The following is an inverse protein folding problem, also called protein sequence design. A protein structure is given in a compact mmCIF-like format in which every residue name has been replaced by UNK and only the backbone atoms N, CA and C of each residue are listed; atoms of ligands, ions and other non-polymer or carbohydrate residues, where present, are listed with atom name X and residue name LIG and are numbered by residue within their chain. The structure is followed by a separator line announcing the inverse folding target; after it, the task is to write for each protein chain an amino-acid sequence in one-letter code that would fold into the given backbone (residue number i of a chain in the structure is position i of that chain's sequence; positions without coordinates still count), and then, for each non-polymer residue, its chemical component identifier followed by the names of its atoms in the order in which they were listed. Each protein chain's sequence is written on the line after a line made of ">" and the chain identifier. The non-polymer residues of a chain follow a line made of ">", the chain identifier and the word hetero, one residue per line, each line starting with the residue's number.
data_IF_264538878918
#
_entry.id   IF_264538878918
#
_cell.length_a   1.000
_cell.length_b   1.000
_cell.length_c   1.000
_cell.angle_alpha   90.00
_cell.angle_beta   90.00
_cell.angle_gamma   90.00
#
_symmetry.space_group_name_H-M   'P 1'
#
loop_
_entity.id
_entity.type
_entity.pdbx_description
1 polymer ?
#
# COMPACT_ATOMS: atom_id res chain seq x y z
N UNK A 1 11.84 -11.73 -29.65
CA UNK A 1 12.82 -11.85 -28.26
C UNK A 1 13.49 -13.12 -27.68
N UNK A 2 14.43 -13.26 -27.48
CA UNK A 2 14.57 -14.37 -26.86
C UNK A 2 14.65 -14.17 -24.92
N UNK A 3 14.43 -15.32 -24.22
CA UNK A 3 14.16 -15.16 -22.75
C UNK A 3 15.60 -14.59 -22.12
N UNK A 4 15.34 -13.86 -21.68
CA UNK A 4 16.98 -13.61 -20.91
C UNK A 4 17.25 -14.34 -19.37
N UNK A 5 16.61 -15.06 -19.04
CA UNK A 5 16.50 -15.98 -17.91
C UNK A 5 17.18 -17.41 -18.75
N UNK A 6 16.49 -17.45 -19.71
CA UNK A 6 16.64 -19.33 -20.43
C UNK A 6 17.18 -19.37 -22.02
N UNK A 7 17.57 -18.26 -22.69
CA UNK A 7 17.42 -17.92 -23.66
C UNK A 7 16.34 -18.42 -24.60
N UNK A 8 15.75 -19.17 -24.83
CA UNK A 8 14.32 -19.59 -25.47
C UNK A 8 13.55 -18.59 -26.03
N UNK A 9 13.47 -18.25 -27.79
CA UNK A 9 12.58 -18.12 -27.90
C UNK A 9 11.14 -17.96 -28.14
N UNK A 10 10.62 -18.67 -27.55
CA UNK A 10 9.20 -18.99 -26.91
C UNK A 10 9.08 -17.81 -26.17
N UNK A 11 8.71 -16.72 -26.25
CA UNK A 11 8.51 -15.71 -25.53
C UNK A 11 6.69 -14.77 -25.74
N UNK A 12 5.17 -15.20 -25.64
CA UNK A 12 4.44 -14.52 -25.84
C UNK A 12 3.54 -13.73 -24.94
N UNK A 13 2.87 -12.91 -25.23
CA UNK A 13 2.23 -12.04 -24.54
C UNK A 13 0.89 -13.03 -24.11
N UNK A 14 0.88 -12.43 -22.74
CA UNK A 14 -0.13 -13.03 -21.44
C UNK A 14 -0.47 -11.89 -20.67
N UNK A 15 -1.52 -12.38 -19.87
CA UNK A 15 -2.00 -11.43 -18.55
C UNK A 15 -1.77 -12.18 -17.30
N UNK A 16 -1.26 -11.40 -16.80
CA UNK A 16 -0.46 -11.98 -15.34
C UNK A 16 -1.49 -10.76 -14.02
N UNK A 17 -1.99 -11.32 -13.01
CA UNK A 17 -2.92 -9.77 -12.23
C UNK A 17 -3.47 -9.17 -12.93
N UNK A 18 -3.83 -9.34 -13.84
CA UNK A 18 -4.56 -8.38 -14.98
C UNK A 18 -3.64 -7.10 -15.49
N UNK A 19 -2.69 -7.16 -15.77
CA UNK A 19 -1.56 -6.42 -16.29
C UNK A 19 -0.49 -8.02 -17.56
N UNK A 20 -1.17 -7.33 -18.35
CA UNK A 20 -0.57 -7.14 -20.17
C UNK A 20 1.33 -7.39 -20.08
N UNK A 21 1.62 -8.55 -19.90
CA UNK A 21 3.30 -8.98 -19.80
C UNK A 21 3.69 -9.95 -20.93
N UNK A 22 5.22 -10.22 -21.42
CA UNK A 22 5.57 -11.30 -22.18
C UNK A 22 5.91 -12.79 -21.05
N UNK A 23 5.75 -13.38 -21.63
CA UNK A 23 6.09 -14.78 -20.85
C UNK A 23 6.58 -15.56 -21.36
N UNK A 24 7.81 -16.10 -21.06
CA UNK A 24 8.83 -17.30 -21.58
C UNK A 24 7.63 -18.92 -21.07
N UNK A 25 7.22 -19.32 -22.26
CA UNK A 25 6.53 -20.42 -22.39
C UNK A 25 7.26 -21.10 -21.71
N UNK A 26 8.88 -21.62 -21.76
CA UNK A 26 9.73 -22.64 -21.02
C UNK A 26 9.57 -22.52 -19.94
N UNK A 27 10.38 -21.45 -19.38
CA UNK A 27 10.60 -21.25 -17.74
C UNK A 27 9.66 -20.58 -17.15
N UNK A 28 8.88 -19.70 -17.15
CA UNK A 28 7.86 -18.79 -16.98
C UNK A 28 8.61 -17.53 -16.46
N UNK A 29 9.55 -17.07 -16.99
CA UNK A 29 10.16 -15.90 -17.01
C UNK A 29 9.22 -14.77 -17.29
N UNK A 30 9.37 -13.71 -16.55
CA UNK A 30 7.97 -12.49 -17.18
C UNK A 30 9.22 -11.50 -17.71
N UNK A 31 8.40 -10.40 -18.74
CA UNK A 31 9.44 -9.43 -19.02
C UNK A 31 8.00 -8.19 -19.45
N UNK A 32 8.42 -7.30 -18.85
CA UNK A 32 7.75 -5.95 -19.17
C UNK A 32 8.43 -4.96 -18.54
N UNK A 33 7.95 -3.40 -18.59
CA UNK A 33 8.19 -2.53 -17.45
C UNK A 33 8.93 -2.91 -16.23
N UNK A 34 9.90 -2.31 -15.78
CA UNK A 34 10.18 -2.77 -14.59
C UNK A 34 8.76 -2.07 -13.31
N UNK A 35 8.24 -1.43 -13.36
CA UNK A 35 7.06 -1.11 -12.72
C UNK A 35 6.10 -2.04 -12.70
N UNK A 36 5.44 -2.51 -13.83
CA UNK A 36 4.38 -3.56 -14.43
C UNK A 36 4.86 -5.14 -13.40
N UNK A 37 6.14 -5.45 -13.84
CA UNK A 37 6.92 -6.13 -13.39
C UNK A 37 6.67 -6.16 -11.34
N UNK A 38 7.21 -5.15 -11.11
CA UNK A 38 7.38 -4.92 -9.36
C UNK A 38 5.82 -5.08 -9.22
N UNK A 39 4.60 -4.37 -9.94
CA UNK A 39 3.52 -4.70 -9.22
C UNK A 39 2.81 -5.85 -9.52
N UNK A 40 2.88 -6.83 -10.44
CA UNK A 40 3.09 -7.78 -10.42
C UNK A 40 3.65 -8.40 -9.09
N UNK A 41 4.92 -8.42 -9.04
CA UNK A 41 5.51 -9.19 -7.79
C UNK A 41 4.98 -9.30 -6.18
N UNK A 42 4.39 -7.17 -6.14
CA UNK A 42 3.48 -7.04 -4.83
C UNK A 42 2.71 -8.11 -4.53
N UNK A 43 1.72 -7.95 -5.88
CA UNK A 43 0.46 -8.90 -5.59
C UNK A 43 0.68 -10.28 -5.32
N UNK A 44 1.37 -10.89 -6.01
CA UNK A 44 1.69 -12.03 -5.32
C UNK A 44 2.11 -12.21 -4.05
N UNK A 45 3.35 -11.52 -3.62
CA UNK A 45 3.91 -11.18 -2.14
C UNK A 45 2.46 -11.02 -1.23
N UNK A 46 1.08 -10.28 -1.39
CA UNK A 46 -0.10 -9.89 -0.79
C UNK A 46 -0.50 -11.36 -0.29
N UNK A 47 -0.47 -11.84 -1.70
CA UNK A 47 -1.01 -13.33 -1.73
C UNK A 47 -0.80 -14.15 -0.68
N UNK A 48 0.46 -13.82 -1.17
CA UNK A 48 1.30 -15.55 0.13
C UNK A 48 1.15 -15.18 1.57
N UNK A 49 1.22 -13.76 1.55
CA UNK A 49 1.03 -13.36 3.29
C UNK A 49 -0.42 -12.89 3.75
N UNK A 50 -1.37 -13.40 2.60
CA UNK A 50 -2.38 -13.22 3.26
C UNK A 50 -3.25 -12.07 3.45
N UNK A 51 -2.68 -11.09 2.76
CA UNK A 51 -3.05 -9.62 2.97
C UNK A 51 -3.55 -9.10 1.56
N UNK A 52 -4.63 -8.09 1.89
CA UNK A 52 -5.00 -7.85 0.21
C UNK A 52 -4.24 -6.65 -0.57
N UNK A 53 -4.07 -7.05 -1.71
CA UNK A 53 -2.97 -6.02 -2.49
C UNK A 53 -3.27 -4.70 -2.49
N UNK A 54 -4.58 -4.24 -2.26
CA UNK A 54 -4.90 -2.34 -2.16
C UNK A 54 -3.89 -2.20 -0.89
N UNK A 55 -4.04 -2.55 0.33
CA UNK A 55 -3.48 -2.07 1.43
C UNK A 55 -1.66 -3.00 1.48
N UNK A 56 -1.11 -3.58 0.83
CA UNK A 56 -0.15 -4.39 1.03
C UNK A 56 1.13 -3.19 0.44
N UNK A 57 1.01 -2.35 -0.12
CA UNK A 57 2.58 -1.38 0.02
C UNK A 57 2.00 -0.23 1.54
N UNK A 58 1.29 -0.26 1.83
CA UNK A 58 1.23 0.70 3.44
C UNK A 58 1.47 -0.64 4.08
N UNK A 59 1.30 -1.82 4.55
CA UNK A 59 1.09 -2.96 5.46
C UNK A 59 2.58 -3.10 5.41
N UNK A 60 3.20 -4.00 4.33
CA UNK A 60 4.67 -4.06 4.25
C UNK A 60 5.77 -3.02 4.39
N UNK A 61 5.69 -1.75 4.48
CA UNK A 61 6.17 -0.84 4.75
C UNK A 61 6.21 -0.90 6.16
N UNK A 62 5.28 -0.55 6.81
CA UNK A 62 4.73 -0.25 8.27
C UNK A 62 5.58 -1.18 8.78
N UNK A 63 5.77 -2.86 8.25
CA UNK A 63 6.28 -3.89 9.08
C UNK A 63 7.77 -3.78 9.05
N UNK A 64 8.12 -2.88 8.34
CA UNK A 64 9.52 -2.74 8.12
C UNK A 64 9.88 -1.60 9.28
N UNK A 65 9.54 -1.21 9.91
CA UNK A 65 9.83 -0.15 10.83
C UNK A 65 9.98 -0.88 12.37
N UNK A 66 10.96 -0.84 12.74
CA UNK A 66 11.57 -1.58 13.92
C UNK A 66 10.86 -0.85 15.45
N UNK A 67 9.84 -0.04 15.29
CA UNK A 67 9.48 -0.10 16.36
C UNK A 67 8.06 0.46 16.25
N UNK A 68 7.57 0.08 15.11
CA UNK A 68 5.78 -0.32 14.78
C UNK A 68 5.49 -1.62 15.33
N UNK A 69 4.21 -1.92 15.92
CA UNK A 69 3.56 -2.92 15.53
C UNK A 69 2.17 -2.27 14.98
N UNK A 70 2.27 -2.84 13.71
CA UNK A 70 0.68 -3.01 13.27
C UNK A 70 0.00 -4.13 13.91
N UNK A 71 -1.77 -3.84 14.47
CA UNK A 71 -2.44 -4.07 15.24
C UNK A 71 -3.89 -4.64 14.23
N UNK A 72 -4.08 -3.68 13.29
CA UNK A 72 -4.91 -3.58 11.81
C UNK A 72 -4.95 -3.18 11.06
N UNK A 73 -5.14 -3.69 9.71
CA UNK A 73 -4.99 -2.96 8.48
C UNK A 73 -6.39 -3.24 7.50
N UNK A 74 -7.05 -2.26 6.33
CA UNK A 74 -7.95 -2.33 6.05
C UNK A 74 -7.69 -2.06 4.69
N UNK A 75 -8.12 -2.70 3.57
CA UNK A 75 -7.68 -2.46 2.05
C UNK A 75 -9.06 -0.90 1.79
N UNK A 76 -9.83 -1.42 2.84
CA UNK A 76 -11.38 -0.24 2.64
C UNK A 76 -11.83 -1.25 1.73
N UNK A 77 -13.95 -1.06 1.49
CA UNK A 77 -14.34 -1.70 0.85
C UNK A 77 -15.50 -0.68 0.56
N UNK A 78 -15.41 -0.41 -0.60
CA UNK A 78 -16.13 0.59 -1.20
C UNK A 78 -18.05 0.80 -1.34
N UNK A 79 -18.23 -0.53 -1.22
CA UNK A 79 -19.83 -1.02 -1.33
C UNK A 79 -20.14 -1.25 0.28
N UNK A 80 -19.46 -1.73 1.11
CA UNK A 80 -19.87 -1.98 2.44
C UNK A 80 -19.63 0.21 2.89
N UNK A 81 -19.15 0.87 2.62
CA UNK A 81 -19.17 2.23 2.60
C UNK A 81 -17.03 2.26 3.91
N UNK A 82 -16.65 1.35 4.01
CA UNK A 82 -15.03 1.10 4.74
C UNK A 82 -14.12 1.87 4.22
N UNK A 83 -13.69 3.17 4.73
CA UNK A 83 -12.61 3.60 4.58
C UNK A 83 -11.25 2.23 4.80
N UNK A 84 -10.30 2.52 3.74
CA UNK A 84 -8.67 1.85 3.78
C UNK A 84 -8.12 2.24 5.46
N UNK A 85 -7.98 1.72 6.50
CA UNK A 85 -6.59 2.13 7.33
C UNK A 85 -5.51 1.75 7.52
N UNK A 86 -4.75 1.82 8.34
CA UNK A 86 -3.58 1.01 9.39
C UNK A 86 -3.82 1.63 10.65
N UNK A 87 -3.54 0.62 11.30
CA UNK A 87 -3.66 1.17 12.43
C UNK A 87 -2.70 0.19 13.33
N UNK A 88 -1.76 1.07 14.31
CA UNK A 88 -0.26 0.70 15.19
C UNK A 88 -0.15 0.89 16.33
N UNK A 89 0.66 0.23 16.81
CA UNK A 89 1.27 0.90 18.26
C UNK A 89 2.70 1.12 17.91
N UNK A 90 3.16 1.90 18.71
CA UNK A 90 4.32 2.02 19.01
C UNK A 90 5.14 1.88 20.18
N UNK A 91 6.00 1.28 19.88
CA UNK A 91 6.60 0.53 21.35
C UNK A 91 7.60 1.62 21.93
N UNK A 92 8.63 2.69 21.46
CA UNK A 92 9.09 3.41 21.51
C UNK A 92 8.82 4.56 22.17
N UNK A 93 8.81 5.25 23.42
CA UNK A 93 8.00 6.40 23.82
C UNK A 93 8.58 7.58 23.10
N UNK A 94 9.71 7.51 22.35
CA UNK A 94 10.69 8.94 21.58
C UNK A 94 9.97 9.75 20.90
N UNK A 95 8.49 8.46 20.32
CA UNK A 95 7.60 9.11 19.00
C UNK A 95 8.43 9.93 17.87
N UNK A 96 9.74 9.38 17.87
CA UNK A 96 10.84 9.84 16.42
C UNK A 96 10.34 9.41 14.84
N UNK A 97 9.93 8.15 15.21
CA UNK A 97 9.04 7.55 13.55
C UNK A 97 7.56 8.21 13.64
N UNK A 98 6.95 8.49 14.64
CA UNK A 98 5.23 8.94 14.70
C UNK A 98 5.62 10.22 13.83
N UNK A 99 6.66 11.25 14.00
CA UNK A 99 7.21 12.62 13.70
C UNK A 99 7.38 12.29 12.12
N UNK A 100 8.25 11.36 11.79
CA UNK A 100 8.51 11.10 10.66
C UNK A 100 7.25 10.37 9.59
N UNK A 101 6.19 10.31 10.41
CA UNK A 101 5.16 9.28 9.30
C UNK A 101 4.26 10.68 9.15
N UNK A 102 4.07 11.96 10.43
CA UNK A 102 3.38 12.49 10.46
C UNK A 102 3.85 13.57 8.89
N UNK A 103 5.41 14.09 8.88
CA UNK A 103 5.51 14.57 8.26
C UNK A 103 5.52 13.99 7.09
N UNK A 104 5.85 12.72 6.65
CA UNK A 104 5.41 12.22 5.70
C UNK A 104 3.79 12.28 4.79
N UNK A 105 3.04 11.89 5.88
CA UNK A 105 1.39 12.45 5.49
C UNK A 105 1.11 13.82 5.05
N UNK A 106 2.13 14.82 5.98
CA UNK A 106 1.88 16.22 5.36
C UNK A 106 2.12 16.35 3.88
N UNK A 107 3.49 15.51 3.17
CA UNK A 107 3.85 15.67 1.93
C UNK A 107 2.98 14.72 1.41
N UNK A 108 2.51 13.66 1.40
CA UNK A 108 1.84 12.77 0.72
C UNK A 108 0.68 13.65 0.53
N UNK A 109 -0.17 14.20 1.22
CA UNK A 109 -1.30 14.97 1.32
C UNK A 109 -1.31 16.46 0.01
N UNK A 110 -0.07 16.36 -0.50
CA UNK A 110 0.10 17.44 -1.21
C UNK A 110 -0.31 16.45 -2.87
N UNK A 111 0.30 15.20 -2.76
CA UNK A 111 -0.14 14.74 -3.87
C UNK A 111 -1.15 13.23 -4.17
N UNK A 112 -2.17 13.44 -3.11
CA UNK A 112 -3.00 12.47 -2.78
C UNK A 112 -4.57 12.93 -3.45
N UNK A 113 -5.08 12.32 -3.84
CA UNK A 113 -6.70 13.27 -3.69
C UNK A 113 -7.48 13.60 -3.17
N UNK A 114 -7.31 12.62 -1.79
CA UNK A 114 -8.00 12.85 -0.47
C UNK A 114 -6.92 12.99 0.40
N UNK A 115 -7.35 13.86 1.26
CA UNK A 115 -6.69 13.94 2.49
C UNK A 115 -6.45 13.23 3.57
N UNK A 116 -5.39 12.50 3.69
CA UNK A 116 -5.33 11.75 4.91
C UNK A 116 -4.87 12.31 5.86
N UNK A 117 -5.49 11.67 7.48
CA UNK A 117 -4.41 11.79 8.33
C UNK A 117 -4.48 10.83 9.68
N UNK A 118 -3.63 11.18 10.81
CA UNK A 118 -3.43 10.20 11.43
C UNK A 118 -3.69 10.68 13.18
N UNK A 119 -5.10 9.81 13.27
CA UNK A 119 -5.64 9.87 14.16
C UNK A 119 -5.25 8.97 15.48
N UNK A 120 -5.54 9.66 16.80
CA UNK A 120 -5.04 8.74 17.72
C UNK A 120 -5.87 8.39 19.00
N UNK A 121 -6.15 7.01 19.24
CA UNK A 121 -7.42 6.96 20.29
C UNK A 121 -6.98 5.90 21.48
N UNK A 122 -7.79 5.57 22.34
CA UNK A 122 -7.10 4.80 23.72
C UNK A 122 -7.61 3.76 23.17
N UNK A 123 -7.02 2.78 23.31
CA UNK A 123 -7.80 1.09 23.34
C UNK A 123 -7.02 0.27 23.94
N UNK A 124 -7.09 0.33 25.70
CA UNK A 124 -6.32 -0.27 26.54
C UNK A 124 -4.81 0.09 26.67
N UNK A 125 -4.12 0.65 25.36
CA UNK A 125 -2.73 1.36 24.72
C UNK A 125 -2.68 2.85 23.94
N UNK A 126 -2.48 3.61 23.57
CA UNK A 126 -2.53 4.50 22.50
C UNK A 126 -2.20 3.52 21.24
N UNK A 127 -3.38 3.84 20.06
CA UNK A 127 -3.22 3.47 18.90
C UNK A 127 -3.13 4.37 17.72
N UNK A 128 -2.56 3.96 17.09
CA UNK A 128 -2.53 5.37 15.77
C UNK A 128 -3.19 5.03 14.68
N UNK A 129 -4.24 5.49 13.82
CA UNK A 129 -4.93 4.94 13.06
C UNK A 129 -4.81 6.30 11.86
N UNK A 130 -4.10 5.66 10.69
CA UNK A 130 -3.69 6.40 9.62
C UNK A 130 -4.81 6.28 8.72
N UNK A 131 -5.46 6.85 8.15
CA UNK A 131 -6.91 6.84 7.56
C UNK A 131 -7.03 8.04 6.79
N UNK A 132 -8.32 8.08 5.73
CA UNK A 132 -8.85 9.03 4.66
C UNK A 132 -9.36 9.67 5.86
N UNK A 133 -9.54 11.51 5.56
CA UNK A 133 -10.09 12.11 6.36
C UNK A 133 -11.16 12.64 5.45
N UNK A 134 -12.59 12.20 6.25
CA UNK A 134 -13.94 12.84 5.26
C UNK A 134 -15.18 13.43 6.09
N UNK A 135 -13.97 14.38 6.66
CA UNK A 135 -14.83 15.02 8.12
C UNK A 135 -16.10 16.14 7.85
N UNK A 136 -16.26 16.25 6.46
CA UNK A 136 -17.66 17.06 5.87
C UNK A 136 -18.53 16.34 5.74
N UNK A 137 -18.92 14.76 6.13
CA UNK A 137 -19.98 13.78 6.15
C UNK A 137 -19.76 12.41 6.64
N UNK A 138 -19.50 12.05 7.77
CA UNK A 138 -18.98 10.45 7.95
C UNK A 138 -20.17 9.66 7.73
N UNK A 139 -21.46 10.17 7.21
CA UNK A 139 -22.70 9.28 6.76
C UNK A 139 -22.95 9.45 5.52
N UNK A 140 -22.20 10.20 4.65
CA UNK A 140 -22.45 10.01 3.50
C UNK A 140 -20.74 10.15 2.24
N UNK A 141 -20.26 9.00 3.17
CA UNK A 141 -18.77 8.62 2.42
C UNK A 141 -19.50 8.08 1.15
N UNK A 142 -18.52 8.64 -0.07
CA UNK A 142 -19.39 7.91 -1.39
C UNK A 142 -17.89 6.99 -1.71
N UNK A 143 -18.99 5.71 -2.54
CA UNK A 143 -18.05 4.53 -3.06
C UNK A 143 -17.14 5.17 -3.90
N UNK A 144 -17.28 6.47 -4.94
CA UNK A 144 -16.32 6.93 -5.55
C UNK A 144 -14.98 7.31 -4.06
N UNK A 145 -15.02 8.31 -3.52
CA UNK A 145 -14.23 8.60 -2.96
C UNK A 145 -13.13 7.63 -2.15
N UNK A 146 -13.94 6.42 -1.27
CA UNK A 146 -13.33 5.09 -0.88
C UNK A 146 -12.61 4.39 -2.39
N UNK A 147 -13.04 4.62 -2.95
CA UNK A 147 -11.87 3.73 -4.58
C UNK A 147 -11.03 5.34 -4.88
N UNK A 148 -10.81 6.22 -4.78
CA UNK A 148 -9.72 7.12 -4.92
C UNK A 148 -9.16 6.71 -3.44
N UNK A 149 -9.22 6.88 -2.44
CA UNK A 149 -8.72 6.54 -1.38
C UNK A 149 -7.84 5.45 -1.55
N UNK A 150 -8.12 3.97 -1.49
CA UNK A 150 -7.55 2.90 -2.36
C UNK A 150 -6.10 3.31 -3.35
N UNK A 151 -6.19 4.10 -4.07
CA UNK A 151 -5.19 4.46 -4.94
C UNK A 151 -4.63 5.33 -5.00
N UNK A 152 -4.95 6.04 -3.78
CA UNK A 152 -3.50 7.02 -3.19
C UNK A 152 -3.04 6.09 -1.75
N UNK A 153 -3.04 5.16 -1.72
CA UNK A 153 -2.63 4.10 -0.80
C UNK A 153 -0.91 4.31 -1.04
N UNK A 154 -0.40 3.93 -2.74
CA UNK A 154 0.67 3.95 -3.06
C UNK A 154 1.18 5.00 -3.12
N UNK A 155 0.67 6.21 -3.16
CA UNK A 155 1.24 8.03 -3.33
C UNK A 155 1.84 7.42 -1.53
N UNK A 156 1.21 7.14 -0.36
CA UNK A 156 1.08 7.14 0.40
C UNK A 156 2.28 6.23 1.61
N UNK A 157 2.63 5.05 0.76
CA UNK A 157 3.55 4.19 1.18
C UNK A 157 4.99 4.40 0.38
N UNK A 158 4.53 5.38 -1.00
CA UNK A 158 6.30 5.48 -1.53
C UNK A 158 6.84 6.90 -0.45
N UNK A 159 5.68 8.36 0.00
CA UNK A 159 6.37 9.23 0.35
C UNK A 159 6.72 8.27 1.84
N UNK A 160 6.06 7.83 2.69
CA UNK A 160 6.39 7.51 3.92
C UNK A 160 8.15 6.63 3.88
N UNK A 161 7.86 5.72 2.64
CA UNK A 161 9.07 4.96 2.67
C UNK A 161 10.35 5.73 2.53
N UNK A 162 10.60 6.87 1.82
CA UNK A 162 11.00 8.18 1.04
C UNK A 162 12.24 8.92 2.28
N UNK A 163 10.94 9.24 3.17
CA UNK A 163 11.34 9.94 4.89
C UNK A 163 11.59 8.52 5.66
N UNK A 164 11.88 7.44 5.56
CA UNK A 164 12.57 6.09 6.84
C UNK A 164 13.39 5.75 6.07
N UNK A 165 13.43 6.53 4.76
CA UNK A 165 15.33 6.23 3.65
C UNK A 165 16.30 7.42 4.00
N UNK A 166 15.95 8.11 4.52
CA UNK A 166 16.31 9.37 4.55
C UNK A 166 17.52 9.54 6.26
#
# INVERSE_FOLDING_TARGET
>A
MNCKNCGSSNVTETIVEGYTVKECQVCGHLHGSQEVLQKIEEIKKAKETGIDPIIYPLHSLFQKISNLKIEYSCPGFPKEKIAPYISFIIADPRLKSLEQIAEAVIQANKKTTVKWMLEVTFQKQLLYILKPNFHHDPYHISVEQISISQKDIEILAREIEEKFQS
#
